data_IF_798205546124
#
_entry.id   IF_798205546124
#
_cell.length_a   1.000
_cell.length_b   1.000
_cell.length_c   1.000
_cell.angle_alpha   90.00
_cell.angle_beta   90.00
_cell.angle_gamma   90.00
#
_symmetry.space_group_name_H-M   'P 1'
#
loop_
_entity.id
_entity.type
_entity.pdbx_description
1 polymer ?
#
# COMPACT_ATOMS: atom_id res chain seq x y z
N UNK A 1 -25.59 15.09 33.24
CA UNK A 1 -27.01 15.61 34.17
C UNK A 1 -27.52 14.24 34.08
N UNK A 2 -28.19 13.97 35.64
CA UNK A 2 -28.79 12.62 35.79
C UNK A 2 -30.02 12.42 34.58
N UNK A 3 -30.75 13.79 34.13
CA UNK A 3 -31.97 13.58 33.34
C UNK A 3 -31.14 13.21 32.26
N UNK A 4 -29.93 13.74 31.67
CA UNK A 4 -28.93 13.33 30.55
C UNK A 4 -28.44 11.57 30.29
N UNK A 5 -28.47 10.77 31.34
CA UNK A 5 -28.37 9.60 31.81
C UNK A 5 -29.71 8.52 31.14
N UNK A 6 -31.01 9.10 31.90
CA UNK A 6 -32.45 8.97 31.56
C UNK A 6 -32.68 9.01 30.32
N UNK A 7 -32.59 10.21 29.98
CA UNK A 7 -32.65 9.95 28.70
C UNK A 7 -32.09 9.12 27.60
N UNK A 8 -30.65 9.15 27.76
CA UNK A 8 -29.98 7.86 26.95
C UNK A 8 -30.56 6.30 27.14
N UNK A 9 -30.80 5.70 28.54
CA UNK A 9 -31.67 5.06 28.70
C UNK A 9 -32.86 4.11 28.34
N UNK A 10 -33.86 5.42 28.38
CA UNK A 10 -34.75 5.17 27.46
C UNK A 10 -34.50 5.33 25.61
N UNK A 11 -33.55 5.62 25.22
CA UNK A 11 -33.48 6.02 23.69
C UNK A 11 -32.88 4.56 23.62
N UNK A 12 -31.90 3.98 24.47
CA UNK A 12 -31.81 2.51 24.72
C UNK A 12 -32.71 1.55 24.34
N UNK A 13 -33.63 1.62 25.41
CA UNK A 13 -34.66 0.84 25.45
C UNK A 13 -35.59 0.72 24.18
N UNK A 14 -36.11 1.89 23.37
CA UNK A 14 -36.73 2.32 22.83
C UNK A 14 -36.34 1.65 21.04
N UNK A 15 -35.14 1.85 21.14
CA UNK A 15 -34.32 1.30 19.79
C UNK A 15 -33.88 -0.04 19.98
N UNK A 16 -33.76 -0.70 20.94
CA UNK A 16 -34.04 -2.47 20.98
C UNK A 16 -35.38 -2.74 20.45
N UNK A 17 -36.42 -2.25 21.65
CA UNK A 17 -37.60 -2.61 20.95
C UNK A 17 -38.01 -2.61 19.40
N UNK A 18 -37.73 -1.25 18.73
CA UNK A 18 -38.24 -1.21 17.06
C UNK A 18 -37.02 -2.24 16.51
N UNK A 19 -35.81 -2.36 16.73
CA UNK A 19 -34.98 -2.98 15.67
C UNK A 19 -35.56 -4.68 16.16
N UNK A 20 -35.65 -5.00 17.57
CA UNK A 20 -35.99 -6.79 17.69
C UNK A 20 -36.84 -7.05 17.42
N UNK A 21 -37.94 -6.64 17.79
CA UNK A 21 -39.15 -6.50 17.82
C UNK A 21 -40.09 -6.36 16.42
N UNK A 22 -39.84 -4.69 16.19
CA UNK A 22 -40.27 -4.58 14.90
C UNK A 22 -40.07 -5.15 13.51
N UNK A 23 -38.72 -5.02 14.15
CA UNK A 23 -37.49 -5.53 12.73
C UNK A 23 -37.55 -4.33 11.92
N UNK A 24 -36.91 -2.85 11.91
CA UNK A 24 -36.91 -1.58 11.46
C UNK A 24 -35.62 -0.71 11.86
N UNK A 25 -34.67 -0.44 11.22
CA UNK A 25 -33.87 0.37 11.36
C UNK A 25 -34.24 1.68 11.51
N UNK A 26 -33.27 2.52 12.28
CA UNK A 26 -34.02 4.21 12.10
C UNK A 26 -33.85 4.50 10.71
N UNK A 27 -32.92 4.45 9.91
CA UNK A 27 -33.02 4.49 8.28
C UNK A 27 -33.73 4.14 7.64
N UNK A 28 -34.90 2.56 7.89
CA UNK A 28 -35.91 2.86 7.30
C UNK A 28 -35.12 1.30 6.40
N UNK A 29 -33.89 0.94 6.42
CA UNK A 29 -33.41 -0.21 5.90
C UNK A 29 -33.66 -1.41 6.22
N UNK A 30 -34.03 -2.59 5.64
CA UNK A 30 -34.02 -3.89 6.12
C UNK A 30 -32.40 -4.27 7.26
N UNK A 31 -33.10 -5.50 7.84
CA UNK A 31 -31.69 -5.49 8.72
C UNK A 31 -30.56 -6.38 7.69
N UNK A 32 -30.40 -6.93 6.30
CA UNK A 32 -29.83 -7.53 5.33
C UNK A 32 -29.13 -6.67 5.06
N UNK A 33 -29.34 -5.13 4.56
CA UNK A 33 -29.67 -4.06 3.39
C UNK A 33 -28.60 -3.33 3.39
N UNK A 34 -27.47 -3.08 2.74
CA UNK A 34 -26.51 -1.86 2.16
C UNK A 34 -26.93 -0.75 2.44
N UNK A 35 -26.42 0.37 3.13
CA UNK A 35 -26.57 1.84 2.14
C UNK A 35 -25.86 2.22 0.59
N UNK A 36 -26.74 2.72 -0.13
CA UNK A 36 -26.39 2.83 -1.62
C UNK A 36 -24.56 2.93 -1.67
N UNK A 37 -24.35 2.66 -2.34
CA UNK A 37 -22.87 2.55 -2.43
C UNK A 37 -22.45 3.16 -4.27
N UNK A 38 -21.42 3.94 -4.00
CA UNK A 38 -21.00 4.60 -5.18
C UNK A 38 -19.15 5.01 -5.11
N UNK A 39 -18.58 4.59 -6.38
CA UNK A 39 -17.43 4.72 -6.87
C UNK A 39 -16.80 5.19 -7.35
N UNK A 40 -15.91 6.55 -7.35
CA UNK A 40 -15.30 6.50 -8.52
C UNK A 40 -13.27 6.17 -7.98
N UNK A 41 -12.71 6.46 -9.29
CA UNK A 41 -11.10 6.56 -9.20
C UNK A 41 -10.57 7.88 -10.07
N UNK A 42 -8.76 7.59 -9.80
CA UNK A 42 -8.59 8.91 -10.49
C UNK A 42 -9.26 10.33 -10.75
N UNK A 43 -9.99 10.34 -9.07
CA UNK A 43 -9.89 11.96 -8.67
C UNK A 43 -8.83 12.69 -8.79
N UNK A 44 -7.87 12.29 -8.23
CA UNK A 44 -6.70 13.36 -8.21
C UNK A 44 -5.33 13.09 -9.36
N UNK A 45 -5.15 13.72 -10.30
CA UNK A 45 -4.79 13.67 -11.48
C UNK A 45 -2.94 12.96 -11.37
N UNK A 46 -2.74 13.97 -10.19
CA UNK A 46 -1.25 13.60 -10.13
C UNK A 46 -0.57 12.24 -8.87
N UNK A 47 -1.58 11.65 -8.33
CA UNK A 47 -1.27 10.59 -7.86
C UNK A 47 -0.80 9.67 -8.31
N UNK A 48 -0.32 8.72 -8.00
CA UNK A 48 -0.13 7.33 -8.64
C UNK A 48 -1.48 6.21 -8.85
N UNK A 49 -1.71 6.66 -7.55
CA UNK A 49 -3.71 5.57 -7.91
C UNK A 49 -4.38 6.68 -6.69
N UNK A 50 -5.72 6.72 -7.02
CA UNK A 50 -6.57 7.31 -6.05
C UNK A 50 -8.17 6.92 -6.00
N UNK A 51 -8.69 6.61 -5.25
CA UNK A 51 -10.02 6.13 -5.16
C UNK A 51 -11.10 6.45 -4.39
N UNK A 52 -12.21 7.22 -4.33
CA UNK A 52 -13.26 7.56 -3.91
C UNK A 52 -14.37 6.21 -3.63
N UNK A 53 -14.69 5.81 -2.16
CA UNK A 53 -15.58 4.97 -1.87
C UNK A 53 -16.13 5.56 -1.03
N UNK A 54 -17.71 5.28 -1.31
CA UNK A 54 -19.03 6.24 -0.78
C UNK A 54 -19.92 5.25 -0.35
N UNK A 55 -20.43 5.05 0.81
CA UNK A 55 -21.39 3.87 1.45
C UNK A 55 -22.07 4.79 2.19
N UNK A 56 -23.25 5.33 1.51
CA UNK A 56 -24.53 6.38 2.54
C UNK A 56 -23.87 7.65 2.53
N UNK A 57 -23.62 7.76 4.29
CA UNK A 57 -23.17 8.89 4.71
C UNK A 57 -21.75 8.62 5.01
N UNK A 58 -21.07 7.75 4.46
CA UNK A 58 -19.56 7.19 4.63
C UNK A 58 -18.83 7.64 3.47
N UNK A 59 -17.79 8.41 3.48
CA UNK A 59 -16.84 8.23 2.47
C UNK A 59 -15.46 8.20 2.55
N UNK A 60 -14.70 7.95 2.36
CA UNK A 60 -13.24 7.68 2.52
C UNK A 60 -12.68 7.88 0.80
N UNK A 61 -11.59 8.28 0.85
CA UNK A 61 -10.54 9.33 -0.44
C UNK A 61 -9.25 8.71 -0.03
N UNK A 62 -8.84 7.38 -0.62
CA UNK A 62 -7.68 6.57 -0.56
C UNK A 62 -6.64 7.17 -1.58
N UNK A 63 -5.65 7.28 -1.53
CA UNK A 63 -4.75 7.72 -2.20
C UNK A 63 -3.32 6.31 -2.02
N UNK A 64 -2.49 5.90 -3.39
CA UNK A 64 -1.68 5.33 -3.57
C UNK A 64 -0.63 5.74 -3.84
N UNK A 65 1.01 5.94 -3.00
CA UNK A 65 1.79 6.14 -3.72
C UNK A 65 3.05 4.72 -3.31
N UNK A 66 3.93 4.93 -4.94
CA UNK A 66 4.88 4.01 -5.67
C UNK A 66 5.84 4.22 -4.53
N UNK A 67 7.16 4.17 -4.11
CA UNK A 67 8.36 4.15 -4.02
C UNK A 67 9.54 3.55 -3.91
N UNK A 68 10.77 3.91 -4.46
CA UNK A 68 11.74 2.48 -4.55
C UNK A 68 11.93 1.51 -3.02
N UNK A 69 12.68 -0.01 -3.40
CA UNK A 69 12.36 -0.24 -2.30
C UNK A 69 13.13 0.08 -0.68
N UNK A 70 14.31 0.81 -1.14
CA UNK A 70 14.96 1.61 -0.18
C UNK A 70 13.93 2.54 0.64
N UNK A 71 12.84 2.49 0.77
CA UNK A 71 12.12 3.51 0.93
C UNK A 71 10.86 3.42 1.78
N UNK A 72 11.26 1.66 2.17
CA UNK A 72 10.34 0.92 3.22
C UNK A 72 10.84 1.67 4.39
N UNK A 73 9.74 1.42 5.53
CA UNK A 73 9.97 2.36 6.79
C UNK A 73 10.48 0.54 7.78
N UNK A 74 11.85 1.69 8.03
CA UNK A 74 12.48 0.76 8.85
C UNK A 74 11.44 0.62 11.13
N UNK A 75 11.79 -0.48 11.09
CA UNK A 75 11.05 -1.06 12.66
C UNK A 75 12.04 -1.07 13.40
N UNK A 76 12.26 -0.18 14.45
CA UNK A 76 13.20 0.20 15.24
C UNK A 76 12.72 -0.73 16.78
N UNK A 77 12.09 -1.85 16.68
CA UNK A 77 11.48 -2.85 17.81
C UNK A 77 12.31 -3.56 18.53
N UNK A 78 11.61 -4.43 19.09
CA UNK A 78 11.94 -5.74 19.60
C UNK A 78 11.34 -7.03 18.88
N UNK A 79 10.92 -6.90 17.81
CA UNK A 79 10.09 -8.00 16.88
C UNK A 79 10.80 -8.38 15.96
N UNK A 80 10.79 -9.44 15.57
CA UNK A 80 11.53 -10.11 14.17
C UNK A 80 11.22 -9.27 12.76
N UNK A 81 10.18 -8.48 12.45
CA UNK A 81 10.44 -7.68 11.69
C UNK A 81 11.33 -6.08 11.84
N UNK A 82 11.98 -6.15 10.66
CA UNK A 82 12.70 -4.61 11.21
C UNK A 82 12.45 -4.01 9.49
N UNK A 83 11.72 -4.03 8.50
CA UNK A 83 11.31 -3.40 7.67
C UNK A 83 9.61 -3.37 7.22
N UNK A 84 9.15 -2.39 6.71
CA UNK A 84 7.69 -2.77 6.41
C UNK A 84 7.45 -1.90 4.71
N UNK A 85 7.31 -2.90 3.49
CA UNK A 85 7.06 -2.31 2.70
C UNK A 85 5.61 -2.09 2.10
N UNK A 86 4.79 -2.10 2.81
CA UNK A 86 3.39 -1.71 2.51
C UNK A 86 3.11 -0.95 3.86
N UNK A 87 2.45 0.09 3.34
CA UNK A 87 1.82 0.82 4.69
C UNK A 87 0.45 1.38 4.81
N UNK A 88 -0.39 1.61 5.48
CA UNK A 88 -1.66 2.26 5.19
C UNK A 88 -1.74 3.15 6.77
N UNK A 89 -2.07 4.61 5.95
CA UNK A 89 -2.10 5.37 6.67
C UNK A 89 -3.95 6.28 7.18
N UNK A 90 -4.54 5.88 8.31
CA UNK A 90 -5.90 6.95 8.25
C UNK A 90 -5.75 7.51 8.74
N UNK A 91 -6.57 8.93 8.02
CA UNK A 91 -6.74 10.21 8.62
C UNK A 91 -8.36 10.17 8.57
N UNK A 92 -8.72 10.86 10.21
CA UNK A 92 -10.56 10.55 10.34
C UNK A 92 -10.99 12.26 11.31
N UNK A 93 -10.31 13.06 10.02
CA UNK A 93 -10.22 14.74 10.64
C UNK A 93 -11.75 15.07 10.97
N UNK A 94 -11.63 16.33 12.22
CA UNK A 94 -13.04 16.32 12.86
C UNK A 94 -14.29 17.03 11.42
N UNK A 95 -13.41 17.71 10.83
CA UNK A 95 -14.62 17.33 10.08
C UNK A 95 -15.60 16.55 9.40
N UNK A 96 -15.62 15.41 9.06
CA UNK A 96 -15.90 13.85 8.66
C UNK A 96 -17.30 13.67 9.35
N UNK A 97 -17.10 14.67 10.77
CA UNK A 97 -18.28 14.27 11.37
C UNK A 97 -19.36 15.47 11.54
N UNK A 98 -19.04 16.79 11.33
CA UNK A 98 -19.42 17.91 11.39
C UNK A 98 -18.94 18.72 11.71
N UNK A 99 -17.95 18.21 13.37
CA UNK A 99 -17.18 18.89 14.19
C UNK A 99 -16.07 19.77 13.71
N UNK A 100 -15.68 20.77 15.03
CA UNK A 100 -14.45 21.18 14.60
C UNK A 100 -13.29 20.57 15.57
N UNK A 101 -11.85 20.58 15.00
CA UNK A 101 -11.15 20.37 15.87
C UNK A 101 -9.55 20.85 15.86
N UNK A 102 -8.93 20.09 16.46
CA UNK A 102 -7.02 20.17 16.27
C UNK A 102 -6.61 19.41 15.31
N UNK A 103 -5.97 19.62 13.71
CA UNK A 103 -4.88 19.04 13.29
C UNK A 103 -4.29 18.92 13.85
N UNK A 104 -3.64 17.43 14.12
CA UNK A 104 -2.25 16.92 14.61
C UNK A 104 -1.89 15.60 14.26
N UNK A 105 -1.26 14.92 15.11
CA UNK A 105 -0.92 13.67 14.93
C UNK A 105 -1.55 12.44 14.96
N UNK A 106 -1.90 11.47 14.76
CA UNK A 106 -3.33 10.55 14.52
C UNK A 106 -3.20 9.74 15.96
N UNK A 107 -4.35 10.11 16.56
CA UNK A 107 -5.28 9.29 17.76
C UNK A 107 -5.14 7.74 17.81
N UNK A 108 -4.91 7.03 18.65
CA UNK A 108 -4.96 5.56 18.63
C UNK A 108 -6.12 5.13 18.50
N UNK A 109 -7.17 5.18 17.85
CA UNK A 109 -8.32 5.13 17.25
C UNK A 109 -8.04 5.16 15.85
N UNK A 110 -7.45 6.33 15.35
CA UNK A 110 -7.02 6.29 13.86
C UNK A 110 -5.61 5.62 13.49
N UNK A 111 -4.77 4.91 14.38
CA UNK A 111 -3.43 3.93 14.20
C UNK A 111 -4.46 2.61 14.47
N UNK A 112 -5.58 2.50 15.03
CA UNK A 112 -6.07 0.97 15.31
C UNK A 112 -6.79 0.63 13.78
N UNK A 113 -7.37 1.82 13.63
CA UNK A 113 -8.31 1.64 12.42
C UNK A 113 -7.48 1.53 10.99
N UNK A 114 -6.13 2.04 10.78
CA UNK A 114 -5.19 2.07 9.91
C UNK A 114 -4.60 0.80 9.64
N UNK A 115 -4.79 0.78 11.44
CA UNK A 115 -3.55 -1.17 11.25
C UNK A 115 -4.69 -2.63 10.89
N UNK A 116 -5.94 -1.74 10.95
CA UNK A 116 -7.00 -3.40 10.20
C UNK A 116 -7.18 -3.20 8.70
N UNK A 117 -6.96 -1.86 8.62
CA UNK A 117 -6.96 -1.81 6.64
C UNK A 117 -5.82 -2.04 6.40
N UNK A 118 -4.85 -2.17 6.78
CA UNK A 118 -3.55 -2.38 6.63
C UNK A 118 -3.23 -3.79 6.19
N UNK A 119 -3.89 -5.10 7.64
CA UNK A 119 -3.92 -6.09 8.13
C UNK A 119 -4.63 -7.03 6.76
N UNK A 120 -5.42 -6.05 6.22
CA UNK A 120 -7.22 -6.78 5.22
C UNK A 120 -6.32 -6.38 4.07
N UNK A 121 -5.26 -5.61 3.60
CA UNK A 121 -5.01 -5.28 2.18
C UNK A 121 -3.46 -5.96 2.55
N UNK A 122 -2.37 -6.14 3.16
CA UNK A 122 -1.63 -7.17 2.79
C UNK A 122 -1.51 -8.66 2.66
N UNK A 123 -2.40 -9.09 3.03
CA UNK A 123 -2.73 -10.84 2.13
C UNK A 123 -2.37 -11.04 0.82
N UNK A 124 -3.23 -9.55 0.43
CA UNK A 124 -3.63 -9.84 -1.30
C UNK A 124 -2.06 -9.11 -2.10
N UNK A 125 -1.66 -8.07 -1.24
CA UNK A 125 -0.30 -7.80 -2.31
C UNK A 125 0.81 -8.95 -2.82
N UNK A 126 1.38 -8.35 -4.05
CA UNK A 126 2.51 -9.21 -4.26
C UNK A 126 3.59 -9.21 -3.54
N UNK A 127 4.38 -10.26 -4.03
CA UNK A 127 5.54 -10.20 -3.41
C UNK A 127 6.57 -9.10 -3.79
N UNK A 128 7.56 -9.00 -3.32
CA UNK A 128 8.68 -8.41 -3.53
C UNK A 128 9.21 -8.00 -5.31
N UNK A 129 9.61 -9.49 -5.68
CA UNK A 129 10.21 -10.09 -6.90
C UNK A 129 9.04 -9.56 -7.94
N UNK A 130 7.38 -9.81 -7.67
CA UNK A 130 6.33 -9.78 -8.53
C UNK A 130 6.63 -7.72 -8.62
N UNK A 131 6.71 -7.73 -7.75
CA UNK A 131 6.17 -5.96 -7.15
C UNK A 131 7.34 -4.81 -6.31
N UNK A 132 8.44 -4.88 -7.22
CA UNK A 132 9.96 -4.13 -6.28
C UNK A 132 9.03 -2.83 -5.93
N UNK A 133 8.49 -2.53 -5.44
CA UNK A 133 8.32 -1.03 -5.00
C UNK A 133 7.46 -1.10 -3.56
N UNK A 134 7.83 -0.28 -2.72
CA UNK A 134 8.15 0.16 -1.38
C UNK A 134 5.90 0.60 -1.86
N UNK A 135 4.86 0.73 -1.38
CA UNK A 135 3.66 0.78 -1.38
C UNK A 135 3.37 1.41 0.13
N UNK A 136 2.47 2.76 -0.53
CA UNK A 136 1.69 3.61 0.88
C UNK A 136 0.53 4.13 0.17
N UNK A 137 -0.60 3.60 1.00
CA UNK A 137 -1.34 4.00 1.28
C UNK A 137 -2.34 4.99 1.92
N UNK A 138 -2.35 6.44 2.03
CA UNK A 138 -3.46 7.02 3.30
C UNK A 138 -4.53 7.10 2.61
N UNK A 139 -5.43 7.06 3.71
CA UNK A 139 -6.69 7.34 3.60
C UNK A 139 -7.26 8.18 4.48
N UNK A 140 -8.33 9.14 3.61
CA UNK A 140 -8.66 10.50 4.39
C UNK A 140 -10.22 10.69 4.25
N UNK A 141 -10.76 10.27 5.25
CA UNK A 141 -12.14 10.02 5.87
C UNK A 141 -12.56 11.28 5.34
N UNK A 142 -13.48 11.64 4.70
CA UNK A 142 -14.52 13.02 3.99
C UNK A 142 -15.62 13.37 4.71
N UNK A 143 -16.33 11.59 5.57
CA UNK A 143 -18.01 11.97 6.06
C UNK A 143 -17.57 10.81 6.74
N UNK A 144 -18.38 10.48 7.96
CA UNK A 144 -18.74 9.34 8.66
C UNK A 144 -19.76 9.23 9.07
N UNK A 145 -20.68 8.12 9.02
CA UNK A 145 -21.30 7.69 9.63
C UNK A 145 -21.51 6.15 10.10
N UNK A 146 -20.41 5.94 10.72
CA UNK A 146 -20.01 4.32 10.91
C UNK A 146 -19.04 3.76 9.67
N UNK A 147 -18.34 2.96 10.59
CA UNK A 147 -17.87 1.82 9.98
C UNK A 147 -16.49 2.36 8.59
N UNK A 148 -15.94 4.02 8.98
CA UNK A 148 -15.07 4.39 8.04
C UNK A 148 -13.50 3.03 7.59
N UNK A 149 -13.50 2.68 8.69
CA UNK A 149 -12.38 1.41 8.68
C UNK A 149 -12.67 0.67 7.42
N UNK A 150 -13.95 0.29 7.27
CA UNK A 150 -14.34 -0.87 6.31
C UNK A 150 -14.24 0.20 5.02
N UNK A 151 -14.63 1.57 4.85
CA UNK A 151 -14.61 2.13 3.95
C UNK A 151 -13.19 2.85 3.59
N UNK A 152 -12.17 2.63 3.92
CA UNK A 152 -10.85 2.45 3.62
C UNK A 152 -10.05 1.43 3.20
N UNK A 153 -10.74 0.41 3.40
CA UNK A 153 -10.21 -1.13 3.47
C UNK A 153 -10.60 -0.70 1.45
N UNK A 154 -12.14 -0.81 1.29
CA UNK A 154 -12.55 -0.77 0.09
C UNK A 154 -12.16 0.14 -0.56
N UNK A 155 -11.80 1.64 -0.52
CA UNK A 155 -11.08 2.89 -0.80
C UNK A 155 -9.61 2.11 -1.51
N UNK A 156 -9.13 1.93 -0.19
CA UNK A 156 -7.84 1.13 -0.46
C UNK A 156 -7.64 0.19 -1.32
N UNK A 157 -8.25 -0.73 -1.72
CA UNK A 157 -8.03 -1.73 -2.43
C UNK A 157 -8.12 -1.40 -3.74
N UNK A 158 -9.24 -0.35 -4.04
CA UNK A 158 -9.63 0.61 -5.54
C UNK A 158 -8.47 1.41 -5.86
N UNK A 159 -7.42 2.31 -4.67
CA UNK A 159 -6.40 2.97 -5.28
C UNK A 159 -4.97 2.20 -5.25
N UNK A 160 -5.39 1.03 -4.83
CA UNK A 160 -4.17 0.24 -5.61
C UNK A 160 -4.29 -0.57 -6.94
N UNK A 161 -5.53 -1.51 -7.26
CA UNK A 161 -5.42 -1.48 -8.06
C UNK A 161 -5.70 -0.45 -9.28
N UNK A 162 -6.06 0.97 -9.08
CA UNK A 162 -5.65 2.50 -9.98
C UNK A 162 -4.14 2.21 -10.23
N UNK A 163 -3.15 2.46 -9.10
CA UNK A 163 -1.95 2.75 -8.95
C UNK A 163 -1.29 1.65 -9.82
N UNK A 164 -2.00 0.09 -10.50
CA UNK A 164 -1.18 -0.86 -10.67
C UNK A 164 -0.60 -1.69 -10.38
N UNK A 165 -1.00 -1.61 -9.02
CA UNK A 165 -0.41 -2.95 -7.76
C UNK A 165 -1.18 -3.83 -8.37
N UNK A 166 -0.31 -5.24 -8.84
CA UNK A 166 -0.94 -6.21 -9.32
C UNK A 166 -1.38 -7.40 -7.66
N UNK A 167 -2.74 -6.66 -7.18
CA UNK A 167 -3.23 -7.60 -6.13
C UNK A 167 -3.89 -8.67 -6.19
N UNK A 168 -3.59 -9.73 -5.47
CA UNK A 168 -3.89 -10.97 -5.84
C UNK A 168 -5.63 -11.31 -5.87
N UNK A 169 -6.31 -10.68 -5.69
CA UNK A 169 -8.04 -10.17 -5.31
C UNK A 169 -8.24 -9.55 -5.09
N UNK A 170 -9.52 -8.50 -5.30
CA UNK A 170 -10.03 -7.37 -4.87
C UNK A 170 -10.59 -7.66 -3.15
N UNK A 171 -10.78 -6.57 -1.89
CA UNK A 171 -10.80 -6.74 -1.19
C UNK A 171 -12.21 -5.86 -0.72
N UNK A 172 -12.87 -6.26 -0.16
CA UNK A 172 -13.83 -5.23 -0.07
C UNK A 172 -14.15 -5.68 1.86
N UNK A 173 -14.90 -4.73 2.65
CA UNK A 173 -14.91 -4.49 4.24
C UNK A 173 -16.07 -4.01 4.38
N UNK A 174 -16.89 -4.85 5.84
CA UNK A 174 -18.60 -4.40 6.05
C UNK A 174 -18.05 -4.70 7.48
N UNK A 175 -19.12 -3.97 8.47
CA UNK A 175 -19.38 -3.59 9.77
C UNK A 175 -20.82 -4.38 10.03
N UNK A 176 -21.06 -5.63 11.03
CA UNK A 176 -22.21 -5.97 10.95
C UNK A 176 -22.25 -5.43 12.39
N UNK A 177 -23.58 -5.34 12.90
CA UNK A 177 -23.93 -4.94 14.46
C UNK A 177 -24.89 -6.73 14.90
N UNK A 178 -24.89 -6.49 16.07
CA UNK A 178 -25.70 -7.41 17.11
C UNK A 178 -26.64 -6.51 17.96
N UNK A 179 -28.13 -7.03 17.81
CA UNK A 179 -28.50 -6.01 19.08
C UNK A 179 -29.35 -7.39 19.78
N UNK A 180 -29.43 -7.30 20.85
CA UNK A 180 -30.54 -8.45 21.96
C UNK A 180 -31.52 -7.88 22.55
N UNK A 181 -32.25 -8.54 22.77
CA UNK A 181 -33.54 -8.05 23.63
C UNK A 181 -33.99 -9.50 24.57
N UNK A 182 -33.75 -9.89 25.79
CA UNK A 182 -33.84 -11.20 26.82
C UNK A 182 -33.11 -11.99 25.87
N UNK A 183 -33.72 -13.23 25.59
CA UNK A 183 -33.58 -14.27 24.16
C UNK A 183 -33.28 -13.92 22.86
N UNK A 184 -34.29 -13.10 22.43
CA UNK A 184 -34.37 -12.62 20.92
C UNK A 184 -33.32 -11.44 20.85
N UNK A 185 -32.48 -12.04 19.38
CA UNK A 185 -31.61 -11.11 18.82
C UNK A 185 -31.79 -11.04 17.40
N UNK A 186 -31.31 -9.73 16.77
CA UNK A 186 -31.08 -9.63 15.34
C UNK A 186 -29.63 -9.03 14.73
N UNK A 187 -29.09 -9.39 13.95
CA UNK A 187 -28.09 -9.38 13.05
C UNK A 187 -28.46 -7.83 11.87
N UNK A 188 -27.19 -7.08 12.21
CA UNK A 188 -27.67 -6.31 11.16
C UNK A 188 -26.08 -5.96 10.18
N UNK A 189 -26.52 -5.88 9.35
CA UNK A 189 -25.63 -5.74 7.81
C UNK A 189 -25.41 -3.66 8.17
N UNK A 190 -24.31 -3.66 7.41
CA UNK A 190 -23.99 -2.05 7.43
C UNK A 190 -24.87 -0.91 8.79
N UNK A 191 -24.01 -1.24 9.95
CA UNK A 191 -24.15 -0.36 10.92
C UNK A 191 -24.04 0.87 10.80
N UNK A 192 -24.71 1.58 11.37
CA UNK A 192 -24.16 3.46 11.65
C UNK A 192 -23.90 3.90 12.74
N UNK A 193 -23.41 4.55 13.60
CA UNK A 193 -22.84 5.32 14.44
C UNK A 193 -23.99 5.33 15.51
N UNK A 194 -24.92 5.43 15.17
CA UNK A 194 -26.24 5.13 16.06
C UNK A 194 -26.30 3.36 16.78
N UNK A 195 -26.08 2.67 15.85
CA UNK A 195 -26.09 1.18 15.82
C UNK A 195 -24.98 0.37 15.92
N UNK A 196 -23.96 1.33 16.16
CA UNK A 196 -22.56 0.83 16.36
C UNK A 196 -22.48 1.24 18.23
N UNK A 197 -23.26 2.52 18.38
CA UNK A 197 -23.30 3.10 19.85
C UNK A 197 -23.92 2.43 20.97
N UNK A 198 -25.22 1.91 21.01
CA UNK A 198 -26.32 1.06 20.47
C UNK A 198 -26.18 0.14 21.35
N UNK A 199 -25.44 -0.44 19.60
CA UNK A 199 -25.48 -2.00 19.58
C UNK A 199 -24.85 -2.93 20.86
N UNK A 200 -24.60 -4.51 20.63
CA UNK A 200 -23.74 -5.61 21.53
C UNK A 200 -22.53 -5.74 21.07
N UNK A 201 -22.70 -5.97 19.76
CA UNK A 201 -21.23 -6.25 18.98
C UNK A 201 -21.08 -5.49 17.90
N UNK A 202 -19.77 -4.98 17.58
CA UNK A 202 -19.62 -4.66 16.13
C UNK A 202 -18.67 -5.57 15.47
N UNK A 203 -19.14 -5.80 14.49
CA UNK A 203 -18.22 -7.28 14.21
C UNK A 203 -17.28 -6.41 12.44
N UNK A 204 -16.40 -6.44 12.39
CA UNK A 204 -15.95 -6.09 11.30
C UNK A 204 -15.29 -7.07 10.39
N UNK A 205 -15.31 -7.48 9.07
CA UNK A 205 -14.82 -8.43 8.00
C UNK A 205 -14.39 -7.75 7.18
N UNK A 206 -13.44 -8.42 6.31
CA UNK A 206 -13.08 -8.10 5.22
C UNK A 206 -12.19 -9.06 4.50
N UNK A 207 -12.54 -9.06 3.63
CA UNK A 207 -12.00 -10.51 2.78
C UNK A 207 -11.96 -10.33 0.81
N UNK A 208 -11.63 -11.22 0.19
CA UNK A 208 -11.68 -11.66 -0.93
C UNK A 208 -13.18 -12.08 -1.32
N UNK A 209 -13.02 -12.96 -2.65
CA UNK A 209 -14.43 -13.76 -2.86
C UNK A 209 -14.01 -15.12 -1.93
N UNK A 210 -13.13 -15.44 -2.21
CA UNK A 210 -12.17 -16.77 -1.43
C UNK A 210 -12.43 -17.16 -0.07
N UNK A 211 -12.05 -15.42 0.39
CA UNK A 211 -11.72 -15.65 2.24
C UNK A 211 -12.06 -13.96 2.76
N UNK A 212 -11.86 -14.44 4.06
CA UNK A 212 -11.80 -13.54 4.95
C UNK A 212 -9.81 -12.92 5.09
N UNK A 213 -9.71 -12.03 4.74
CA UNK A 213 -8.18 -11.63 5.34
C UNK A 213 -7.82 -10.63 6.56
N UNK A 214 -9.20 -10.07 7.09
CA UNK A 214 -9.11 -9.44 8.14
C UNK A 214 -10.73 -9.37 8.88
N UNK A 215 -10.11 -9.61 10.22
CA UNK A 215 -11.71 -9.22 11.37
C UNK A 215 -11.34 -8.90 12.89
N UNK A 216 -12.48 -7.67 12.86
CA UNK A 216 -12.45 -7.57 14.55
C UNK A 216 -13.72 -7.61 15.22
N UNK A 217 -13.78 -7.88 15.81
CA UNK A 217 -14.89 -7.63 16.83
C UNK A 217 -14.77 -7.28 17.81
N UNK A 218 -15.64 -6.37 18.56
CA UNK A 218 -16.06 -5.61 19.82
C UNK A 218 -17.40 -6.04 20.48
N UNK A 219 -17.30 -6.98 21.83
CA UNK A 219 -18.53 -7.36 22.14
C UNK A 219 -18.69 -6.43 23.49
N UNK A 220 -19.91 -5.76 23.59
CA UNK A 220 -20.47 -4.90 24.51
C UNK A 220 -20.89 -6.13 25.97
N UNK A 221 -21.00 -7.44 25.39
CA UNK A 221 -21.97 -8.08 26.23
C UNK A 221 -20.99 -9.41 26.69
N UNK A 222 -21.59 -10.44 27.74
CA UNK A 222 -20.23 -11.21 28.14
C UNK A 222 -20.37 -12.19 27.42
N UNK A 223 -20.36 -12.38 26.28
CA UNK A 223 -20.35 -12.83 24.97
C UNK A 223 -21.51 -13.48 23.73
N UNK A 224 -21.20 -13.92 23.05
CA UNK A 224 -22.04 -14.57 21.76
C UNK A 224 -21.82 -15.84 21.69
N UNK A 225 -23.45 -16.35 21.31
CA UNK A 225 -23.08 -17.92 20.61
C UNK A 225 -22.62 -18.05 19.36
N UNK A 226 -22.49 -19.54 19.40
CA UNK A 226 -21.59 -19.73 17.73
C UNK A 226 -22.82 -19.60 16.57
N UNK A 227 -23.76 -19.85 17.04
CA UNK A 227 -24.68 -19.53 15.81
C UNK A 227 -24.86 -18.36 15.31
N UNK A 228 -25.12 -17.43 16.79
CA UNK A 228 -25.00 -15.85 15.91
C UNK A 228 -23.89 -15.47 15.17
N UNK A 229 -22.45 -16.01 15.70
CA UNK A 229 -21.42 -16.35 14.91
C UNK A 229 -21.39 -16.54 13.49
N UNK A 230 -21.83 -17.94 13.18
CA UNK A 230 -22.17 -18.40 11.88
C UNK A 230 -23.12 -17.30 10.96
N UNK A 231 -24.02 -17.13 11.82
CA UNK A 231 -24.99 -15.98 10.95
C UNK A 231 -24.67 -14.50 10.44
N UNK A 232 -23.68 -14.13 11.40
CA UNK A 232 -22.98 -12.50 11.05
C UNK A 232 -22.11 -13.14 10.06
N UNK A 233 -21.06 -13.92 9.96
CA UNK A 233 -20.41 -14.24 9.28
C UNK A 233 -21.19 -14.54 7.82
N UNK A 234 -22.05 -15.60 7.49
CA UNK A 234 -22.84 -15.20 6.32
C UNK A 234 -23.27 -14.09 5.96
N UNK A 235 -24.12 -13.30 6.76
CA UNK A 235 -24.65 -12.69 6.07
C UNK A 235 -23.44 -11.18 5.45
N UNK A 236 -22.65 -11.28 6.16
CA UNK A 236 -21.01 -10.19 6.59
C UNK A 236 -20.50 -10.85 4.63
N UNK A 237 -20.29 -12.14 4.82
CA UNK A 237 -19.86 -12.76 3.30
C UNK A 237 -21.17 -12.35 2.01
N UNK A 238 -22.37 -12.02 2.46
CA UNK A 238 -23.57 -11.88 1.16
C UNK A 238 -23.28 -10.04 0.83
N UNK A 239 -22.79 -9.60 2.30
CA UNK A 239 -22.93 -8.08 1.79
C UNK A 239 -21.23 -7.86 1.27
N UNK A 240 -20.18 -8.21 1.84
CA UNK A 240 -18.89 -8.18 1.04
C UNK A 240 -18.67 -8.70 -0.66
N UNK A 241 -19.82 -9.23 -1.03
CA UNK A 241 -19.93 -9.94 -2.09
C UNK A 241 -20.67 -8.52 -3.08
N UNK A 242 -21.97 -8.22 -2.57
CA UNK A 242 -22.21 -7.15 -2.96
C UNK A 242 -21.55 -5.75 -3.32
N UNK A 243 -20.84 -5.53 -2.07
CA UNK A 243 -19.19 -4.40 -2.38
C UNK A 243 -18.81 -4.76 -3.02
N UNK A 244 -18.13 -6.19 -3.17
CA UNK A 244 -16.40 -6.34 -4.64
C UNK A 244 -17.61 -6.32 -5.73
N UNK A 245 -18.76 -6.58 -6.03
CA UNK A 245 -19.66 -6.50 -7.42
C UNK A 245 -19.62 -5.24 -7.74
N UNK A 246 -19.49 -4.01 -7.00
CA UNK A 246 -19.81 -2.94 -7.25
C UNK A 246 -18.32 -2.18 -7.84
N UNK A 247 -17.49 -2.62 -6.81
CA UNK A 247 -16.28 -2.58 -6.76
C UNK A 247 -15.48 -3.17 -8.17
N UNK A 248 -15.83 -4.15 -8.79
CA UNK A 248 -15.31 -4.70 -9.99
C UNK A 248 -15.90 -4.05 -10.93
N UNK A 249 -16.85 -3.73 -10.92
CA UNK A 249 -17.72 -2.65 -11.84
C UNK A 249 -17.13 -1.46 -12.44
N UNK A 250 -16.43 -0.95 -11.50
CA UNK A 250 -15.55 0.20 -11.36
C UNK A 250 -14.06 -0.27 -12.17
N UNK A 251 -13.52 -1.17 -11.40
CA UNK A 251 -12.51 -1.35 -11.35
C UNK A 251 -11.95 -3.10 -11.91
N UNK A 252 -12.16 -3.44 -12.82
CA UNK A 252 -12.67 -5.17 -12.66
C UNK A 252 -10.73 -5.38 -12.27
N UNK A 253 -10.49 -5.25 -12.81
CA UNK A 253 -8.53 -5.58 -12.61
C UNK A 253 -7.31 -4.74 -11.97
N UNK A 254 -6.54 -5.00 -11.63
CA UNK A 254 -5.70 -3.82 -11.47
C UNK A 254 -4.63 -3.00 -13.12
N UNK A 255 -4.75 -2.33 -12.86
CA UNK A 255 -4.11 -1.42 -14.25
C UNK A 255 -2.34 -2.36 -14.45
N UNK A 256 -2.28 -2.74 -15.78
CA UNK A 256 -1.27 -3.00 -16.53
C UNK A 256 -0.05 -2.42 -16.31
N UNK A 257 0.18 -1.51 -16.02
CA UNK A 257 1.16 0.15 -15.91
C UNK A 257 0.73 0.98 -15.07
N UNK A 258 1.85 1.32 -13.98
CA UNK A 258 1.92 2.19 -12.87
C UNK A 258 1.98 4.05 -13.46
N UNK A 259 1.00 4.67 -13.09
CA UNK A 259 1.06 5.98 -13.04
C UNK A 259 1.84 6.71 -13.79
N UNK A 260 1.78 7.39 -15.02
CA UNK A 260 3.52 8.01 -15.84
C UNK A 260 3.31 9.08 -14.66
N UNK A 261 3.33 9.06 -13.63
CA UNK A 261 4.10 9.91 -12.33
C UNK A 261 5.12 9.26 -11.35
N UNK A 262 4.62 7.91 -11.37
CA UNK A 262 5.16 7.00 -10.56
C UNK A 262 6.47 6.77 -11.23
N UNK A 263 7.59 6.32 -10.12
CA UNK A 263 8.93 5.93 -10.52
C UNK A 263 8.67 4.39 -11.63
N UNK A 264 9.16 4.10 -12.78
CA UNK A 264 9.08 2.94 -13.46
C UNK A 264 10.12 1.97 -12.74
N UNK A 265 10.68 1.25 -13.04
CA UNK A 265 11.49 0.23 -12.82
C UNK A 265 12.18 -0.60 -13.77
N UNK A 266 13.67 -0.61 -13.73
CA UNK A 266 14.81 -1.73 -14.62
C UNK A 266 14.65 -2.37 -13.64
N UNK A 267 15.02 -3.45 -13.94
CA UNK A 267 15.91 -4.51 -12.74
C UNK A 267 16.76 -5.49 -14.07
N UNK A 268 17.82 -5.35 -13.41
CA UNK A 268 18.85 -6.82 -14.05
C UNK A 268 20.07 -6.98 -12.88
N UNK A 269 20.89 -8.21 -13.60
CA UNK A 269 21.90 -8.53 -12.47
C UNK A 269 22.57 -7.82 -12.92
N UNK A 270 24.01 -8.15 -11.91
CA UNK A 270 25.78 -8.43 -12.25
C UNK A 270 26.45 -8.82 -11.97
N UNK A 271 27.33 -9.84 -11.56
CA UNK A 271 28.18 -10.53 -10.69
C UNK A 271 28.23 -9.72 -9.49
N UNK A 272 28.15 -10.59 -8.84
CA UNK A 272 28.40 -9.62 -7.06
C UNK A 272 29.53 -9.68 -6.91
N UNK A 273 30.71 -10.10 -7.41
CA UNK A 273 31.83 -9.72 -6.95
C UNK A 273 31.90 -8.50 -7.79
N UNK A 274 31.04 -7.83 -8.84
CA UNK A 274 31.82 -6.46 -9.28
C UNK A 274 30.83 -5.10 -8.80
N UNK A 275 30.11 -5.74 -7.76
CA UNK A 275 29.18 -4.43 -6.87
C UNK A 275 30.10 -3.88 -6.55
N UNK A 276 31.29 -3.81 -5.63
CA UNK A 276 32.17 -3.15 -5.41
C UNK A 276 32.61 -1.78 -6.08
N UNK A 277 32.58 -2.25 -7.68
CA UNK A 277 33.31 -1.45 -8.89
C UNK A 277 31.95 -0.73 -9.13
N UNK A 278 30.77 -0.67 -8.66
CA UNK A 278 29.63 -0.08 -9.27
C UNK A 278 29.59 0.78 -7.81
N UNK A 279 29.52 0.64 -6.82
CA UNK A 279 29.75 1.72 -5.86
C UNK A 279 30.83 2.09 -5.66
N UNK A 280 31.97 1.63 -5.99
CA UNK A 280 33.41 2.69 -6.13
C UNK A 280 33.53 2.89 -4.60
N UNK A 281 34.93 3.38 -4.34
CA UNK A 281 35.67 3.85 -2.77
C UNK A 281 34.97 4.78 -2.80
N UNK A 282 34.36 4.53 -1.78
CA UNK A 282 33.94 5.39 -0.35
C UNK A 282 32.30 5.55 -1.03
N UNK A 283 31.80 4.90 -2.58
CA UNK A 283 30.24 5.43 -2.78
C UNK A 283 30.27 6.28 -4.04
N UNK A 284 32.06 6.86 -4.65
CA UNK A 284 31.78 7.73 -5.47
C UNK A 284 31.72 7.61 -6.53
N UNK A 285 31.72 6.13 -7.28
CA UNK A 285 31.29 5.93 -8.83
C UNK A 285 30.03 5.62 -8.54
N UNK A 286 28.99 4.88 -7.37
CA UNK A 286 27.31 5.52 -7.51
C UNK A 286 27.39 6.81 -7.54
N UNK A 287 27.45 7.28 -7.01
CA UNK A 287 27.05 8.76 -6.46
C UNK A 287 27.72 9.40 -8.36
N UNK A 288 28.59 9.65 -8.62
CA UNK A 288 28.49 10.06 -10.31
C UNK A 288 27.73 9.25 -11.06
N UNK A 289 27.62 7.92 -11.08
CA UNK A 289 26.39 7.50 -12.28
C UNK A 289 25.32 8.02 -11.78
N UNK A 290 24.48 8.24 -10.61
CA UNK A 290 23.26 9.01 -10.28
C UNK A 290 23.07 10.13 -10.34
N UNK A 291 24.36 11.34 -10.70
CA UNK A 291 24.70 12.60 -10.85
C UNK A 291 24.22 12.80 -12.37
N UNK A 292 25.27 12.25 -12.69
CA UNK A 292 26.01 12.02 -14.83
C UNK A 292 24.81 12.05 -15.02
N UNK A 293 23.38 10.95 -14.55
CA UNK A 293 22.72 10.01 -15.74
C UNK A 293 21.26 11.15 -15.26
N UNK A 294 21.26 11.67 -14.46
CA UNK A 294 19.65 12.32 -14.12
C UNK A 294 20.19 13.91 -14.16
N UNK A 295 21.85 14.39 -14.53
CA UNK A 295 22.01 15.97 -14.83
C UNK A 295 21.53 16.75 -13.38
N UNK A 296 21.88 16.12 -12.71
CA UNK A 296 22.07 16.88 -11.13
C UNK A 296 23.05 16.86 -10.21
N UNK A 297 23.28 17.81 -9.24
CA UNK A 297 24.56 18.15 -8.83
C UNK A 297 25.03 17.06 -7.18
N UNK A 298 23.30 16.58 -6.75
CA UNK A 298 23.77 15.61 -5.83
C UNK A 298 22.93 14.66 -5.79
N UNK A 299 23.16 13.26 -5.27
CA UNK A 299 22.33 12.31 -5.06
C UNK A 299 20.96 12.74 -3.88
N UNK A 300 20.60 13.81 -2.93
CA UNK A 300 19.84 13.73 -2.84
C UNK A 300 18.79 14.55 -3.28
N UNK A 301 18.83 15.00 -4.49
CA UNK A 301 17.58 15.92 -5.66
C UNK A 301 16.87 15.17 -5.63
N UNK A 302 15.43 15.57 -5.60
CA UNK A 302 14.36 15.09 -6.08
C UNK A 302 14.29 14.33 -7.37
N UNK A 303 15.05 14.82 -8.14
CA UNK A 303 14.96 14.33 -9.73
C UNK A 303 16.30 13.65 -10.08
N UNK A 304 16.99 13.08 -8.90
CA UNK A 304 17.95 12.04 -9.08
C UNK A 304 17.19 10.73 -9.34
N UNK A 305 17.64 9.42 -10.25
CA UNK A 305 17.56 8.47 -10.34
C UNK A 305 17.66 7.62 -9.27
N UNK A 306 17.02 6.48 -8.54
CA UNK A 306 17.11 5.79 -7.28
C UNK A 306 18.16 4.83 -8.02
N UNK A 307 18.79 3.73 -7.16
CA UNK A 307 19.42 2.64 -7.73
C UNK A 307 19.66 2.17 -6.12
N UNK A 308 19.18 0.64 -6.44
CA UNK A 308 19.33 -0.02 -5.14
C UNK A 308 20.09 -1.49 -5.82
N UNK A 309 21.23 -1.44 -4.71
CA UNK A 309 22.04 -2.85 -5.03
C UNK A 309 21.85 -3.32 -3.99
N UNK A 310 21.70 -5.18 -4.57
CA UNK A 310 21.34 -6.05 -3.22
C UNK A 310 22.85 -6.97 -3.75
N UNK A 311 23.18 -7.65 -2.27
CA UNK A 311 24.15 -8.68 -2.22
C UNK A 311 24.22 -9.75 -2.77
N UNK A 312 23.42 -10.24 -3.92
CA UNK A 312 22.92 -11.34 -4.58
C UNK A 312 23.53 -10.32 -6.27
N UNK A 313 23.41 -9.50 -6.38
CA UNK A 313 23.44 -8.79 -7.66
C UNK A 313 22.61 -8.25 -8.47
N UNK A 314 21.75 -8.17 -7.63
CA UNK A 314 20.53 -7.64 -8.07
C UNK A 314 20.73 -5.71 -8.25
N UNK A 315 20.17 -5.46 -9.31
CA UNK A 315 20.21 -4.20 -9.33
C UNK A 315 18.72 -3.77 -10.02
N UNK A 316 18.25 -2.89 -9.11
CA UNK A 316 17.22 -1.94 -9.18
C UNK A 316 16.92 -0.62 -9.88
N UNK A 317 16.74 -0.04 -10.76
CA UNK A 317 16.73 1.27 -10.93
C UNK A 317 15.07 1.64 -10.93
N UNK A 318 15.10 3.50 -10.28
CA UNK A 318 13.63 3.68 -10.36
C UNK A 318 14.16 5.29 -11.14
N UNK A 319 13.27 5.54 -11.97
CA UNK A 319 13.22 6.41 -12.21
C UNK A 319 11.44 7.08 -13.20
N UNK A 320 11.18 8.49 -12.93
CA UNK A 320 9.63 8.41 -13.92
C UNK A 320 9.97 8.47 -15.43
N UNK A 321 11.54 9.28 -15.86
CA UNK A 321 12.04 8.86 -17.25
C UNK A 321 12.53 8.03 -17.46
N UNK A 322 12.30 6.74 -18.99
CA UNK A 322 12.60 5.92 -19.34
C UNK A 322 14.04 5.90 -19.92
N UNK A 323 14.37 7.30 -20.35
CA UNK A 323 15.67 7.52 -20.71
C UNK A 323 16.83 7.54 -19.83
N UNK A 324 16.18 8.12 -18.70
CA UNK A 324 17.02 8.13 -17.65
C UNK A 324 17.54 6.91 -17.39
N UNK A 325 16.69 6.26 -17.34
CA UNK A 325 17.08 4.90 -16.52
C UNK A 325 18.08 4.08 -17.44
N UNK A 326 17.76 4.15 -18.77
CA UNK A 326 18.56 3.37 -19.93
C UNK A 326 19.48 3.83 -19.40
N UNK A 327 20.06 4.86 -19.17
CA UNK A 327 21.65 6.03 -19.23
C UNK A 327 22.15 5.54 -18.16
N UNK A 328 20.91 5.28 -17.06
CA UNK A 328 22.07 4.19 -15.75
C UNK A 328 22.43 3.52 -16.30
N UNK A 329 21.69 2.75 -16.24
CA UNK A 329 21.62 1.06 -16.96
C UNK A 329 23.01 0.93 -17.48
N UNK A 330 23.29 1.68 -18.81
CA UNK A 330 24.30 1.48 -19.57
C UNK A 330 25.54 1.59 -18.55
N UNK A 331 25.19 3.00 -17.88
CA UNK A 331 26.97 3.54 -17.06
C UNK A 331 27.43 2.18 -16.31
N UNK A 332 26.22 1.98 -15.34
CA UNK A 332 26.57 0.71 -14.64
C UNK A 332 26.84 -0.48 -15.12
N UNK A 333 26.51 -0.68 -16.33
CA UNK A 333 26.95 -2.09 -17.46
C UNK A 333 28.42 -1.58 -17.73
N UNK A 334 28.47 -0.89 -18.34
CA UNK A 334 29.91 -0.04 -18.25
C UNK A 334 30.92 -0.27 -17.09
N UNK A 335 30.56 0.10 -16.17
CA UNK A 335 31.61 0.31 -14.68
C UNK A 335 31.89 -1.46 -14.34
N UNK A 336 30.97 -2.42 -14.64
CA UNK A 336 31.53 -3.87 -14.74
C UNK A 336 31.97 -4.58 -15.87
N UNK A 337 32.00 -3.62 -17.28
CA UNK A 337 32.27 -4.55 -18.15
C UNK A 337 33.71 -5.17 -18.04
N UNK A 338 33.86 -6.50 -18.22
CA UNK A 338 34.84 -6.93 -18.77
C UNK A 338 35.77 -7.17 -19.90
N UNK A 339 37.12 -7.16 -19.54
CA UNK A 339 37.75 -8.11 -21.35
C UNK A 339 37.60 -9.09 -21.39
N UNK A 340 36.70 -9.56 -22.64
CA UNK A 340 36.79 -10.79 -22.98
C UNK A 340 37.92 -11.35 -23.26
N UNK A 341 38.46 -12.81 -23.60
CA UNK A 341 39.41 -13.33 -24.17
C UNK A 341 39.24 -13.79 -25.51
N UNK A 342 40.41 -13.08 -26.45
CA UNK A 342 39.48 -13.55 -28.05
C UNK A 342 38.98 -12.40 -28.67
N UNK A 343 38.65 -11.11 -27.89
CA UNK A 343 37.98 -10.15 -28.62
C UNK A 343 39.19 -8.81 -29.19
N UNK A 344 39.29 -8.09 -29.94
CA UNK A 344 39.64 -7.33 -30.45
C UNK A 344 38.87 -5.81 -30.04
N UNK A 345 40.10 -5.23 -29.09
CA UNK A 345 39.41 -3.73 -28.17
C UNK A 345 40.48 -2.30 -28.95
N UNK A 346 39.59 -1.54 -29.76
CA UNK A 346 40.50 -0.35 -29.91
C UNK A 346 40.89 -0.01 -28.73
N UNK A 347 42.55 0.49 -27.97
CA UNK A 347 43.01 1.07 -27.25
C UNK A 347 43.95 2.22 -27.09
N UNK A 348 43.82 3.14 -25.87
CA UNK A 348 44.56 4.26 -26.03
C UNK A 348 45.83 3.67 -25.25
N UNK A 349 47.22 3.68 -25.98
CA UNK A 349 48.33 3.66 -25.26
C UNK A 349 48.38 5.10 -23.88
N UNK A 350 48.63 4.54 -23.31
CA UNK A 350 48.84 5.87 -21.88
C UNK A 350 50.24 5.90 -21.05
N UNK A 351 50.93 4.58 -21.84
CA UNK A 351 52.43 4.97 -20.95
C UNK A 351 52.98 3.81 -21.91
N UNK A 352 54.20 3.88 -22.03
CA UNK A 352 55.25 3.05 -22.99
C UNK A 352 56.55 3.05 -21.92
N UNK A 353 56.88 1.65 -21.77
CA UNK A 353 58.12 1.16 -21.39
C UNK A 353 59.00 -0.03 -22.02
N UNK A 354 60.38 -0.12 -21.47
CA UNK A 354 61.17 -0.68 -22.04
C UNK A 354 60.38 -2.85 -22.81
N UNK A 355 59.77 -2.70 -21.71
CA UNK A 355 59.43 -4.26 -22.27
C UNK A 355 57.82 -4.32 -22.75
N UNK A 356 57.24 -2.95 -23.31
CA UNK A 356 56.13 -3.32 -23.83
C UNK A 356 55.07 -1.56 -23.68
N UNK A 357 53.70 -1.31 -23.77
CA UNK A 357 53.40 -0.66 -23.14
C UNK A 357 51.95 -1.09 -22.67
N UNK A 358 51.23 -0.11 -21.66
CA UNK A 358 50.23 -0.19 -20.73
C UNK A 358 49.11 0.48 -21.57
N UNK A 359 48.28 -0.74 -22.11
CA UNK A 359 47.06 0.21 -23.00
C UNK A 359 45.53 1.08 -21.73
N UNK A 360 45.37 1.62 -22.07
CA UNK A 360 43.19 2.02 -21.26
C UNK A 360 42.55 1.46 -22.76
N UNK A 361 41.69 0.52 -22.45
CA UNK A 361 40.85 0.25 -23.17
C UNK A 361 39.73 0.85 -22.79
N UNK A 362 39.00 1.20 -22.06
CA UNK A 362 38.48 2.08 -20.89
C UNK A 362 38.63 2.68 -19.69
N UNK A 363 38.02 3.94 -19.62
CA UNK A 363 38.30 4.06 -18.26
C UNK A 363 38.17 3.40 -16.97
N UNK A 364 39.77 3.01 -16.22
CA UNK A 364 39.81 2.48 -14.99
C UNK A 364 40.12 0.64 -15.66
N UNK A 365 40.22 0.12 -16.96
CA UNK A 365 40.75 -1.27 -17.87
C UNK A 365 42.04 -0.68 -18.33
N UNK A 366 42.85 -1.14 -17.55
CA UNK A 366 44.26 -1.07 -18.35
C UNK A 366 44.58 -2.50 -18.95
N UNK A 367 46.00 -2.71 -19.73
CA UNK A 367 46.19 -3.75 -19.93
C UNK A 367 47.65 -3.45 -20.35
N UNK A 368 48.58 -4.80 -19.96
CA UNK A 368 49.84 -4.59 -20.82
C UNK A 368 49.98 -4.95 -21.92
N UNK A 369 50.51 -4.60 -22.99
CA UNK A 369 50.79 -5.49 -24.60
C UNK A 369 52.42 -5.25 -24.25
N UNK A 370 52.86 -6.54 -23.85
CA UNK A 370 54.26 -7.28 -24.29
C UNK A 370 54.89 -6.70 -25.72
N UNK A 371 56.52 -6.38 -25.40
CA UNK A 371 57.25 -6.06 -26.98
C UNK A 371 57.66 -7.84 -27.32
N UNK A 372 57.00 -7.98 -28.55
CA UNK A 372 57.56 -9.25 -29.00
C UNK A 372 58.68 -9.59 -29.38
N UNK A 373 59.43 -8.15 -29.57
CA UNK A 373 61.11 -8.05 -29.36
C UNK A 373 62.10 -8.76 -28.75
N UNK A 374 61.09 -8.46 -27.29
CA UNK A 374 62.38 -8.82 -25.97
C UNK A 374 61.88 -10.38 -26.00
N UNK A 375 60.57 -10.78 -26.62
CA UNK A 375 60.00 -12.11 -26.44
C UNK A 375 60.88 -13.29 -27.20
#
# INVERSE_FOLDING_TARGET
TKVKLILEEIEYEIFRQIVVKEKTRADGRRMDEIRPLSTDIDLLPRTHGSALFTRGQTQALAITTLGALGEHQILDGLDMETEKRFMLHYNFPAFSVGETGRYGAPGRREIGHGALGERALLQVMPSEEEFPYTVRVVSEVLESNGSSSQATICAGCMSLMAAGVPIKAPVAGIAMGLITSGDDYTILTDIQGMEDHLGDMDFKVAGTKDGITALQMDIKIKGITENILKEALAQAKKARFEILDVITKQIAEPRKEVSKYAPKTEIFFIKPEKIKDVIGRGGEMITKIICDSSNVTAVTDINAVKVDLEDDGRVTIYHSDKDIIKKTKQMILDAVKEVEEGKIYPAKVVKIEDFGCFVQVWPGCEGLVLSLIHI
#
